data_IF_497315840599
#
_entry.id   IF_497315840599
#
_cell.length_a   1.000
_cell.length_b   1.000
_cell.length_c   1.000
_cell.angle_alpha   90.00
_cell.angle_beta   90.00
_cell.angle_gamma   90.00
#
_symmetry.space_group_name_H-M   'P 1'
#
loop_
_entity.id
_entity.type
_entity.pdbx_description
1 polymer ?
#
# COMPACT_ATOMS: atom_id res chain seq x y z
N UNK A 1 -15.34 -28.29 -30.37
CA UNK A 1 -15.40 -26.97 -30.34
C UNK A 1 -14.53 -26.46 -30.88
N UNK A 2 -14.99 -25.48 -31.83
CA UNK A 2 -13.90 -24.38 -32.68
C UNK A 2 -12.81 -23.59 -31.71
N UNK A 3 -13.45 -23.23 -30.64
CA UNK A 3 -12.48 -22.62 -29.57
C UNK A 3 -11.71 -23.53 -28.42
N UNK A 4 -11.59 -25.06 -28.89
CA UNK A 4 -10.54 -25.50 -28.02
C UNK A 4 -9.56 -25.79 -28.82
N UNK A 5 -8.64 -26.15 -27.42
CA UNK A 5 -7.65 -26.29 -27.29
C UNK A 5 -7.35 -27.62 -28.07
N UNK A 6 -6.24 -27.77 -28.84
CA UNK A 6 -5.64 -29.01 -29.42
C UNK A 6 -5.09 -29.68 -28.53
N UNK A 7 -5.08 -31.12 -28.96
CA UNK A 7 -3.96 -32.12 -27.64
C UNK A 7 -2.55 -31.52 -27.80
N UNK A 8 -2.15 -30.98 -29.19
CA UNK A 8 -0.86 -30.70 -28.99
C UNK A 8 -0.32 -29.56 -28.29
N UNK A 9 -1.65 -28.56 -28.58
CA UNK A 9 -1.25 -26.85 -27.56
C UNK A 9 -1.78 -27.22 -26.19
N UNK A 10 -2.66 -28.05 -25.79
CA UNK A 10 -2.42 -28.33 -24.18
C UNK A 10 -1.37 -29.49 -23.66
N UNK A 11 -0.95 -30.32 -24.18
CA UNK A 11 0.86 -30.55 -24.14
C UNK A 11 1.84 -29.80 -23.94
N UNK A 12 1.79 -28.73 -24.91
CA UNK A 12 2.89 -27.86 -25.11
C UNK A 12 2.72 -27.05 -23.85
N UNK A 13 1.64 -26.75 -23.24
CA UNK A 13 1.28 -25.55 -22.48
C UNK A 13 1.13 -26.35 -20.82
N UNK A 14 1.19 -27.38 -20.92
CA UNK A 14 1.39 -28.38 -19.42
C UNK A 14 3.16 -28.42 -19.57
N UNK A 15 3.43 -29.02 -19.93
CA UNK A 15 4.82 -29.30 -21.01
C UNK A 15 5.69 -27.89 -20.23
N UNK A 16 5.41 -26.80 -20.54
CA UNK A 16 6.40 -25.63 -19.84
C UNK A 16 5.51 -24.97 -18.91
N UNK A 17 4.58 -25.05 -18.69
CA UNK A 17 4.23 -25.04 -17.23
C UNK A 17 4.60 -25.68 -15.90
N UNK A 18 5.34 -26.90 -16.35
CA UNK A 18 6.29 -27.48 -15.58
C UNK A 18 7.35 -26.48 -15.47
N UNK A 19 7.53 -26.10 -16.13
CA UNK A 19 8.71 -25.10 -15.93
C UNK A 19 8.85 -23.29 -15.22
N UNK A 20 7.88 -23.49 -15.44
CA UNK A 20 7.32 -21.54 -14.81
C UNK A 20 6.31 -22.08 -14.20
N UNK A 21 5.70 -22.50 -13.35
CA UNK A 21 4.66 -22.44 -12.32
C UNK A 21 4.68 -21.29 -11.71
N UNK A 22 5.29 -20.45 -11.52
CA UNK A 22 5.35 -19.40 -10.47
C UNK A 22 5.18 -18.35 -11.56
N UNK A 23 5.34 -18.37 -12.71
CA UNK A 23 5.02 -16.96 -13.74
C UNK A 23 4.13 -17.41 -15.06
N UNK A 24 3.17 -17.40 -14.59
CA UNK A 24 2.10 -17.35 -15.64
C UNK A 24 2.60 -16.28 -17.06
N UNK A 25 3.02 -15.36 -16.59
CA UNK A 25 2.99 -14.32 -17.84
C UNK A 25 4.42 -14.95 -18.81
N UNK A 26 5.58 -14.96 -18.08
CA UNK A 26 6.36 -15.86 -18.82
C UNK A 26 6.06 -17.29 -19.32
N UNK A 27 5.24 -17.87 -18.57
CA UNK A 27 4.59 -19.00 -19.42
C UNK A 27 4.04 -18.64 -20.98
N UNK A 28 3.13 -17.29 -20.91
CA UNK A 28 2.58 -16.90 -22.20
C UNK A 28 3.55 -16.49 -22.85
N UNK A 29 4.60 -15.59 -22.55
CA UNK A 29 5.67 -15.01 -23.36
C UNK A 29 6.19 -16.66 -24.33
N UNK A 30 6.47 -17.56 -23.85
CA UNK A 30 7.02 -18.63 -23.51
C UNK A 30 6.24 -19.24 -25.28
N UNK A 31 5.41 -19.36 -24.90
CA UNK A 31 4.30 -20.17 -25.57
C UNK A 31 4.20 -19.41 -26.78
N UNK A 32 4.22 -17.94 -26.56
CA UNK A 32 4.02 -16.98 -27.99
C UNK A 32 5.31 -17.10 -28.82
N UNK A 33 6.70 -17.60 -28.14
CA UNK A 33 7.57 -17.64 -29.08
C UNK A 33 7.45 -18.77 -29.85
N UNK A 34 7.11 -19.57 -28.99
CA UNK A 34 6.96 -20.62 -29.97
C UNK A 34 5.76 -20.88 -30.97
N UNK A 35 4.86 -19.51 -31.22
CA UNK A 35 3.59 -19.59 -32.03
C UNK A 35 2.02 -19.58 -31.60
N UNK A 36 2.16 -20.14 -30.37
CA UNK A 36 0.83 -20.28 -29.67
C UNK A 36 0.15 -18.55 -29.72
N UNK A 37 -1.24 -18.68 -30.37
CA UNK A 37 -1.96 -17.59 -30.92
C UNK A 37 -3.07 -16.78 -29.88
N UNK A 38 -3.46 -18.25 -29.26
CA UNK A 38 -5.05 -17.42 -28.44
C UNK A 38 -4.95 -16.59 -27.00
N UNK A 39 -5.45 -16.17 -26.65
CA UNK A 39 -5.73 -15.35 -25.68
C UNK A 39 -4.81 -15.71 -24.46
N UNK A 40 -3.93 -14.85 -23.36
CA UNK A 40 -4.12 -14.77 -22.33
C UNK A 40 -4.67 -15.46 -21.43
N UNK A 41 -6.19 -14.87 -21.50
CA UNK A 41 -7.20 -15.62 -20.66
C UNK A 41 -7.61 -17.42 -21.18
N UNK A 42 -7.36 -17.75 -22.28
CA UNK A 42 -7.15 -18.85 -23.10
C UNK A 42 -6.26 -20.07 -22.53
N UNK A 43 -5.14 -19.26 -22.14
CA UNK A 43 -4.31 -20.09 -21.45
C UNK A 43 -4.47 -20.59 -19.95
N UNK A 44 -4.73 -18.95 -19.33
CA UNK A 44 -5.36 -19.51 -17.53
C UNK A 44 -6.22 -20.26 -17.90
N UNK A 45 -7.38 -21.03 -18.41
CA UNK A 45 -8.41 -22.23 -18.43
C UNK A 45 -7.64 -23.01 -18.67
N UNK A 46 -7.09 -23.78 -19.42
CA UNK A 46 -6.16 -25.02 -19.60
C UNK A 46 -5.56 -25.43 -18.12
N UNK A 47 -4.61 -23.94 -18.21
CA UNK A 47 -3.91 -24.80 -16.70
C UNK A 47 -4.70 -24.80 -15.68
N UNK A 48 -5.87 -24.09 -15.60
CA UNK A 48 -6.38 -24.22 -14.04
C UNK A 48 -6.88 -25.60 -14.47
N UNK A 49 -7.83 -26.15 -15.58
CA UNK A 49 -8.58 -26.79 -15.58
C UNK A 49 -7.36 -28.28 -15.68
N UNK A 50 -6.34 -28.30 -16.09
CA UNK A 50 -5.07 -29.55 -16.22
C UNK A 50 -4.01 -29.38 -15.44
N UNK A 51 -3.42 -28.23 -15.09
CA UNK A 51 -2.36 -28.01 -14.29
C UNK A 51 -2.11 -28.07 -13.10
N UNK A 52 -3.07 -28.69 -12.25
CA UNK A 52 -3.43 -28.38 -11.02
C UNK A 52 -2.69 -27.39 -9.90
N UNK A 53 -3.14 -26.23 -10.69
CA UNK A 53 -2.50 -25.01 -9.81
C UNK A 53 -3.06 -24.93 -8.47
N UNK A 54 -2.01 -25.31 -7.93
CA UNK A 54 -2.00 -24.77 -5.91
C UNK A 54 -2.66 -23.35 -5.97
N UNK A 55 -3.71 -23.63 -5.85
CA UNK A 55 -3.96 -21.86 -5.50
C UNK A 55 -4.04 -21.71 -4.09
N UNK A 56 -2.69 -21.06 -3.87
CA UNK A 56 -2.18 -20.36 -2.57
C UNK A 56 -3.72 -19.92 -2.07
N UNK A 57 -4.11 -20.56 -1.53
CA UNK A 57 -5.76 -19.76 -0.29
C UNK A 57 -4.96 -18.86 0.34
N UNK A 58 -5.86 -17.51 -0.20
CA UNK A 58 -5.45 -16.39 0.45
C UNK A 58 -5.79 -16.79 2.03
N UNK A 59 -4.82 -16.65 2.80
CA UNK A 59 -5.73 -16.57 4.22
C UNK A 59 -6.27 -16.02 4.79
N UNK A 60 -7.03 -16.77 5.31
CA UNK A 60 -8.23 -15.64 5.67
C UNK A 60 -8.38 -14.77 6.83
N UNK A 61 -7.79 -13.52 6.84
CA UNK A 61 -7.65 -12.86 7.45
C UNK A 61 -8.67 -12.21 8.28
N UNK A 62 -8.37 -13.05 9.48
CA UNK A 62 -9.66 -12.80 10.38
C UNK A 62 -9.51 -11.18 10.73
N UNK A 63 -10.22 -10.58 10.63
CA UNK A 63 -10.65 -9.28 11.54
C UNK A 63 -10.15 -8.51 12.18
N UNK A 64 -9.49 -8.47 12.82
CA UNK A 64 -9.03 -8.12 14.60
C UNK A 64 -10.28 -7.00 14.35
N UNK A 65 -10.98 -7.41 15.39
CA UNK A 65 -12.23 -6.23 15.67
C UNK A 65 -11.72 -4.65 16.41
N UNK A 66 -12.33 -3.91 15.51
CA UNK A 66 -11.93 -2.56 15.77
C UNK A 66 -12.47 -1.82 16.79
N UNK A 67 -11.50 -1.56 17.52
CA UNK A 67 -11.38 -0.57 19.53
C UNK A 67 -11.45 0.81 18.81
N UNK A 68 -12.59 0.99 18.71
CA UNK A 68 -13.32 2.64 18.41
C UNK A 68 -12.12 3.68 20.20
N UNK A 69 -11.70 4.54 19.65
CA UNK A 69 -10.62 5.28 20.72
C UNK A 69 -11.81 5.92 21.69
N UNK A 70 -11.25 5.58 22.93
CA UNK A 70 -12.62 5.98 23.96
C UNK A 70 -12.30 7.42 24.42
N UNK A 71 -11.59 8.16 24.41
CA UNK A 71 -11.06 9.56 25.12
C UNK A 71 -10.61 10.41 24.12
N UNK A 72 -10.77 11.83 24.23
CA UNK A 72 -10.18 12.79 23.35
C UNK A 72 -8.21 12.60 23.25
N UNK A 73 -7.58 11.97 22.35
CA UNK A 73 -6.37 12.39 21.93
C UNK A 73 -5.87 10.39 21.96
N UNK A 74 -6.51 9.99 22.19
CA UNK A 74 -6.48 8.48 22.56
C UNK A 74 -5.22 8.08 20.86
N UNK A 75 -6.22 8.49 19.87
CA UNK A 75 -5.34 7.94 18.87
C UNK A 75 -5.97 9.05 17.99
N UNK A 76 -4.86 9.26 16.83
CA UNK A 76 -4.97 10.50 15.71
C UNK A 76 -4.45 9.95 14.56
N UNK A 77 -5.40 9.84 13.59
CA UNK A 77 -5.08 9.63 12.12
C UNK A 77 -4.64 10.82 11.67
N UNK A 78 -3.34 10.46 11.18
CA UNK A 78 -2.64 10.95 9.82
C UNK A 78 -2.46 10.78 8.73
N UNK A 79 -2.74 12.02 8.01
CA UNK A 79 -3.07 11.19 6.46
C UNK A 79 -2.41 12.93 5.47
N UNK A 80 -1.47 12.45 4.03
CA UNK A 80 -1.16 13.32 3.65
C UNK A 80 -1.74 13.55 1.69
N UNK A 81 -2.03 14.54 1.81
CA UNK A 81 -2.51 14.62 0.32
C UNK A 81 -2.41 15.25 -0.58
N UNK A 82 -2.49 15.04 -1.78
CA UNK A 82 -1.75 16.09 -2.94
C UNK A 82 -2.71 16.88 -3.12
N UNK A 83 -2.54 18.63 -2.94
CA UNK A 83 -3.41 19.10 -3.61
C UNK A 83 -3.50 19.23 -4.88
N UNK A 84 -4.58 19.08 -5.28
CA UNK A 84 -4.89 19.41 -6.86
C UNK A 84 -4.38 21.11 -7.17
N UNK A 85 -3.68 21.25 -8.35
CA UNK A 85 -3.22 22.15 -9.04
C UNK A 85 -4.20 23.11 -9.09
N UNK A 86 -5.73 23.02 -9.46
CA UNK A 86 -6.61 23.96 -9.48
C UNK A 86 -7.28 24.51 -8.69
N UNK A 87 -6.57 24.09 -7.36
CA UNK A 87 -7.10 24.46 -5.99
C UNK A 87 -5.90 25.96 -5.65
N UNK A 88 -4.97 25.65 -6.42
CA UNK A 88 -3.67 26.67 -6.12
C UNK A 88 -3.33 27.55 -7.14
N UNK A 89 -3.52 28.54 -6.57
CA UNK A 89 -3.57 29.82 -7.47
C UNK A 89 -2.01 30.36 -8.41
N UNK A 90 -0.84 30.10 -7.47
CA UNK A 90 0.28 30.04 -7.93
C UNK A 90 0.97 28.83 -8.73
N UNK A 91 0.31 28.25 -8.87
CA UNK A 91 0.79 26.95 -9.94
C UNK A 91 1.78 26.21 -9.20
N UNK A 92 2.13 26.14 -7.68
CA UNK A 92 2.93 25.14 -7.29
C UNK A 92 2.26 23.91 -6.52
N UNK A 93 2.98 23.04 -6.00
CA UNK A 93 3.12 21.58 -5.90
C UNK A 93 2.94 22.09 -4.05
N UNK A 94 1.46 21.73 -3.71
CA UNK A 94 1.45 21.69 -2.15
C UNK A 94 0.84 20.23 -1.78
N UNK A 95 1.28 19.44 -0.33
CA UNK A 95 0.54 18.86 0.48
C UNK A 95 -0.08 19.13 1.86
N UNK A 96 -1.24 18.80 1.81
CA UNK A 96 -2.03 18.71 2.47
C UNK A 96 -2.12 17.41 3.76
N UNK A 97 -1.36 18.11 4.92
CA UNK A 97 -1.00 16.75 6.33
C UNK A 97 -2.34 17.04 7.01
N UNK A 98 -3.13 16.22 7.20
CA UNK A 98 -4.71 16.28 8.04
C UNK A 98 -4.41 15.51 9.51
N UNK A 99 -4.70 15.74 10.50
CA UNK A 99 -4.75 15.15 11.89
C UNK A 99 -6.19 14.96 12.13
N UNK A 100 -6.75 13.68 12.59
CA UNK A 100 -8.14 13.31 12.63
C UNK A 100 -8.57 12.82 14.41
N UNK A 101 -8.44 13.55 15.09
CA UNK A 101 -8.62 12.60 16.29
C UNK A 101 -10.12 11.75 16.57
N UNK A 102 -9.97 10.54 16.40
CA UNK A 102 -11.36 8.90 16.21
C UNK A 102 -11.98 9.59 17.64
N UNK A 103 -11.85 9.92 18.50
CA UNK A 103 -13.35 10.26 19.73
C UNK A 103 -13.90 11.38 19.29
N UNK A 104 -13.27 12.22 19.10
CA UNK A 104 -13.78 13.65 18.77
C UNK A 104 -14.37 14.28 17.46
N UNK A 105 -13.49 13.46 16.54
CA UNK A 105 -13.47 14.40 15.02
C UNK A 105 -12.76 15.67 14.99
N UNK A 106 -11.98 16.12 16.34
CA UNK A 106 -11.82 17.45 16.03
C UNK A 106 -10.62 16.74 14.65
N UNK A 107 -10.27 18.18 14.16
CA UNK A 107 -9.51 17.78 12.85
C UNK A 107 -7.95 19.01 13.15
N UNK A 108 -6.65 19.02 12.50
CA UNK A 108 -5.78 20.10 12.46
C UNK A 108 -5.35 19.87 11.02
N UNK A 109 -5.14 20.66 10.26
CA UNK A 109 -4.15 20.35 9.10
C UNK A 109 -3.57 21.90 8.26
N UNK A 110 -2.25 21.52 8.23
CA UNK A 110 -1.39 22.55 7.59
C UNK A 110 -1.28 22.26 6.11
N UNK A 111 -0.30 22.91 5.12
CA UNK A 111 -0.17 22.34 3.40
C UNK A 111 1.37 22.88 3.52
N UNK A 112 2.02 22.30 3.10
CA UNK A 112 3.69 22.28 3.15
C UNK A 112 3.92 22.02 1.24
N UNK A 113 4.99 22.81 0.80
CA UNK A 113 5.27 22.60 -0.48
C UNK A 113 5.68 21.31 -0.72
N UNK A 114 6.73 20.05 0.25
CA UNK A 114 7.49 19.10 -0.28
C UNK A 114 6.56 18.30 0.56
N UNK A 115 6.79 16.76 0.35
CA UNK A 115 6.25 15.73 1.04
C UNK A 115 7.24 14.93 1.17
N UNK A 116 7.46 14.88 2.67
CA UNK A 116 9.16 14.84 3.21
C UNK A 116 9.13 14.65 5.26
N UNK A 117 9.90 13.57 5.26
CA UNK A 117 10.04 13.61 6.70
C UNK A 117 10.59 15.00 7.58
N UNK A 118 10.85 15.93 6.95
CA UNK A 118 10.92 17.43 7.39
C UNK A 118 9.78 17.82 7.56
N UNK A 119 8.69 17.89 6.57
CA UNK A 119 7.18 18.40 7.15
C UNK A 119 6.53 17.86 7.63
N UNK A 120 6.43 16.11 7.76
CA UNK A 120 5.75 15.81 8.49
C UNK A 120 6.09 15.53 9.56
N UNK A 121 7.71 15.65 10.44
CA UNK A 121 8.27 16.35 11.65
C UNK A 121 7.78 17.89 12.33
N UNK A 122 7.96 18.66 11.11
CA UNK A 122 7.47 20.16 11.65
C UNK A 122 5.53 20.18 11.49
N UNK A 123 4.97 19.46 10.75
CA UNK A 123 3.48 18.61 11.15
C UNK A 123 2.94 18.16 12.65
N UNK A 124 4.03 17.53 12.46
CA UNK A 124 3.71 16.92 13.99
C UNK A 124 4.27 17.69 15.64
N UNK A 125 5.14 18.47 15.59
CA UNK A 125 5.45 19.70 16.27
C UNK A 125 4.62 20.55 16.41
N UNK A 126 3.86 20.88 15.27
CA UNK A 126 2.64 22.02 15.23
C UNK A 126 1.23 20.98 15.59
N UNK A 127 0.93 20.17 15.36
CA UNK A 127 -0.37 19.43 15.98
C UNK A 127 -0.17 19.02 17.82
N UNK A 128 0.78 18.86 18.05
CA UNK A 128 1.40 18.80 19.65
C UNK A 128 0.52 20.10 19.81
N UNK A 129 1.21 20.92 20.05
CA UNK A 129 1.33 22.18 20.38
C UNK A 129 -0.12 23.04 20.14
N UNK A 130 -0.92 23.12 19.29
CA UNK A 130 -2.34 22.58 18.71
C UNK A 130 -3.40 22.38 19.65
N UNK A 131 -2.70 21.18 19.78
CA UNK A 131 -3.80 19.77 20.04
C UNK A 131 -4.72 20.24 20.94
N UNK A 132 -5.87 20.49 21.73
CA UNK A 132 -6.56 20.88 22.97
C UNK A 132 -6.76 19.97 24.16
N UNK A 133 -5.67 18.62 23.72
CA UNK A 133 -5.44 17.87 24.22
C UNK A 133 -4.31 16.89 24.36
N UNK A 134 -3.76 15.64 25.37
CA UNK A 134 -2.53 14.96 24.90
C UNK A 134 -2.91 14.17 23.95
N UNK A 135 -1.86 13.43 23.09
CA UNK A 135 -2.13 13.17 21.99
C UNK A 135 -1.08 11.62 22.10
N UNK A 136 -1.72 10.33 22.09
CA UNK A 136 -0.96 9.32 23.06
C UNK A 136 -0.76 8.49 22.04
N UNK A 137 -1.43 7.83 20.68
CA UNK A 137 -1.31 7.49 19.51
C UNK A 137 -1.47 8.14 18.13
N UNK A 138 -0.42 8.22 17.52
CA UNK A 138 -0.51 8.55 16.08
C UNK A 138 -0.80 7.08 15.24
N UNK A 139 -1.32 7.17 14.49
CA UNK A 139 -2.04 6.16 13.18
C UNK A 139 -1.77 6.86 11.69
N UNK A 140 -0.09 6.41 10.96
CA UNK A 140 -0.17 7.18 9.83
C UNK A 140 -0.34 5.62 8.93
N UNK A 141 -0.47 5.73 7.35
CA UNK A 141 -0.36 5.11 6.72
C UNK A 141 0.82 4.33 6.07
N UNK A 142 1.64 4.03 7.08
CA UNK A 142 3.26 3.97 6.45
C UNK A 142 4.26 4.80 5.24
N UNK A 143 3.49 6.12 5.04
CA UNK A 143 4.46 6.57 4.07
C UNK A 143 5.64 6.78 4.20
N UNK A 144 6.26 7.14 3.28
CA UNK A 144 8.15 7.08 3.38
C UNK A 144 8.41 8.80 4.16
N UNK A 145 7.43 9.60 4.19
CA UNK A 145 7.37 10.88 5.23
C UNK A 145 6.94 10.30 6.22
N UNK A 146 6.88 9.28 6.77
CA UNK A 146 6.35 8.73 8.10
C UNK A 146 7.56 7.86 8.51
N UNK A 147 7.80 6.98 7.94
CA UNK A 147 8.71 5.76 8.36
C UNK A 147 9.83 5.36 7.15
N UNK A 148 10.64 4.61 7.79
CA UNK A 148 11.68 4.37 6.63
C UNK A 148 11.54 2.96 6.79
N UNK A 149 10.54 2.15 7.26
CA UNK A 149 10.62 0.83 7.27
C UNK A 149 10.21 0.05 5.87
N UNK A 150 9.88 0.67 4.84
CA UNK A 150 10.04 0.33 3.54
C UNK A 150 10.89 0.26 2.52
N UNK A 151 11.75 1.43 3.07
CA UNK A 151 12.75 2.12 2.10
C UNK A 151 14.54 1.06 2.25
N UNK A 152 14.22 0.22 3.46
CA UNK A 152 15.84 -0.43 3.81
C UNK A 152 15.12 -2.19 4.21
N UNK A 153 15.50 -3.17 3.94
CA UNK A 153 15.26 -4.47 4.57
C UNK A 153 15.93 -4.92 5.63
N UNK A 154 17.01 -3.66 6.02
CA UNK A 154 18.07 -3.63 7.06
C UNK A 154 18.37 -2.61 8.26
N UNK A 155 17.78 -1.51 8.15
CA UNK A 155 18.64 -0.29 8.77
C UNK A 155 17.59 0.04 10.20
N UNK A 156 18.21 -0.23 11.32
CA UNK A 156 17.54 0.36 12.79
C UNK A 156 17.64 1.50 12.41
N UNK A 157 17.40 2.17 11.55
CA UNK A 157 17.51 3.84 11.63
C UNK A 157 15.91 4.10 11.58
N UNK A 158 15.60 5.22 12.37
CA UNK A 158 14.01 5.29 12.29
C UNK A 158 13.87 6.80 11.70
N UNK A 159 12.96 6.72 11.11
CA UNK A 159 12.91 8.11 10.34
C UNK A 159 12.95 9.43 11.66
N UNK A 160 13.33 10.71 11.02
CA UNK A 160 12.85 11.96 11.85
C UNK A 160 11.32 12.15 12.97
N UNK A 161 10.65 11.71 12.08
CA UNK A 161 9.18 11.67 12.63
C UNK A 161 8.94 10.23 13.46
N UNK A 162 9.83 9.31 13.55
CA UNK A 162 9.87 8.10 14.56
C UNK A 162 9.99 8.46 15.68
N UNK A 163 11.56 9.39 15.31
CA UNK A 163 12.39 9.93 16.61
C UNK A 163 11.95 11.29 17.28
N UNK A 164 10.86 11.84 16.68
CA UNK A 164 10.29 13.19 17.10
C UNK A 164 9.08 12.26 18.02
N UNK A 165 8.35 11.43 17.32
CA UNK A 165 7.05 10.62 18.26
C UNK A 165 7.80 10.10 19.41
N UNK A 166 8.70 9.52 19.44
CA UNK A 166 9.27 9.04 21.38
C UNK A 166 9.33 9.76 21.99
N UNK A 167 10.34 10.83 21.52
CA UNK A 167 11.06 12.16 22.30
C UNK A 167 9.46 12.61 22.83
N UNK A 168 8.24 12.84 22.02
CA UNK A 168 7.00 13.15 22.95
C UNK A 168 6.20 11.95 23.30
N UNK A 169 6.72 10.89 23.44
CA UNK A 169 6.19 9.75 24.29
C UNK A 169 4.88 9.49 23.51
N UNK A 170 4.90 9.47 22.69
CA UNK A 170 3.57 9.22 21.24
C UNK A 170 3.67 8.12 20.44
N UNK A 171 3.03 6.53 20.62
CA UNK A 171 2.88 5.70 19.83
C UNK A 171 2.62 5.43 18.60
#
# INVERSE_FOLDING_TARGET
HPNEHTAEETEMILRLYARHKDDMMVLWDSLKAKGYKRSYTSLVRVVNKWGKLEVKKRSARTPKPYKRAEYPGQKVQVDVKYVPTYCVSNGRKYYQYTAVDECTRWTYREMYEEHSTYSSTEFLYNLVRKAPFPIREIQTDNGTEFTNALLQKSSDHKSLFEEKLEKYGII
#
